data_IF_429420667298
#
_entry.id   IF_429420667298
#
_cell.length_a   1.000
_cell.length_b   1.000
_cell.length_c   1.000
_cell.angle_alpha   90.00
_cell.angle_beta   90.00
_cell.angle_gamma   90.00
#
_symmetry.space_group_name_H-M   'P 1'
#
loop_
_entity.id
_entity.type
_entity.pdbx_description
1 polymer ?
#
# COMPACT_ATOMS: atom_id res chain seq x y z
N UNK A 1 1.12 16.83 43.92
CA UNK A 1 1.95 16.85 43.12
C UNK A 1 2.49 15.85 42.33
N UNK A 2 2.01 14.93 41.04
CA UNK A 2 2.28 13.74 40.69
C UNK A 2 1.96 12.60 40.24
N UNK A 3 1.57 13.14 39.02
CA UNK A 3 0.65 12.46 38.03
C UNK A 3 2.40 12.53 36.85
N UNK A 4 3.41 12.33 36.71
CA UNK A 4 4.32 11.77 35.93
C UNK A 4 4.13 10.82 34.69
N UNK A 5 3.06 11.62 33.70
CA UNK A 5 3.32 11.08 32.27
C UNK A 5 4.26 10.11 32.20
N UNK A 6 4.01 9.17 32.14
CA UNK A 6 4.49 7.80 31.00
C UNK A 6 5.43 8.00 30.05
N UNK A 7 6.29 8.80 29.60
CA UNK A 7 6.63 9.29 28.43
C UNK A 7 6.63 8.31 27.74
N UNK A 8 5.85 7.98 26.62
CA UNK A 8 5.46 6.94 25.56
C UNK A 8 6.53 6.89 25.15
N UNK A 9 7.75 5.58 24.93
CA UNK A 9 8.96 5.23 24.43
C UNK A 9 8.42 4.64 23.58
N UNK A 10 8.94 4.71 22.23
CA UNK A 10 9.28 3.81 21.31
C UNK A 10 8.65 2.66 21.69
N UNK A 11 9.48 1.73 22.03
CA UNK A 11 9.13 0.96 23.04
C UNK A 11 8.40 0.01 23.60
N UNK A 12 7.73 1.30 23.89
CA UNK A 12 5.79 0.75 25.10
C UNK A 12 4.93 0.57 23.69
N UNK A 13 5.22 1.03 22.76
CA UNK A 13 4.36 1.00 21.54
C UNK A 13 4.08 -0.23 21.02
N UNK A 14 5.28 -1.57 21.29
CA UNK A 14 5.60 -2.72 20.59
C UNK A 14 5.02 -3.06 21.67
N UNK A 15 4.87 -2.99 23.08
CA UNK A 15 4.33 -3.93 23.93
C UNK A 15 2.54 -4.07 23.85
N UNK A 16 2.17 -3.38 22.92
CA UNK A 16 0.94 -3.48 22.59
C UNK A 16 0.80 -4.85 21.38
N UNK A 17 -0.18 -5.35 21.33
CA UNK A 17 -0.12 -6.74 20.44
C UNK A 17 -0.87 -6.36 19.02
N UNK A 18 -1.97 -5.41 19.61
CA UNK A 18 -2.71 -5.25 18.29
C UNK A 18 -2.03 -4.08 17.76
N UNK A 19 -1.03 -3.33 17.80
CA UNK A 19 -0.02 -2.49 17.67
C UNK A 19 1.09 -3.59 16.53
N UNK A 20 1.41 -4.54 17.49
CA UNK A 20 2.44 -5.13 16.61
C UNK A 20 1.90 -6.10 15.19
N UNK A 21 0.71 -6.52 15.53
CA UNK A 21 -0.47 -6.76 14.56
C UNK A 21 -0.15 -6.20 13.14
N UNK A 22 -0.75 -4.80 13.66
CA UNK A 22 -1.32 -3.71 12.23
C UNK A 22 0.07 -3.32 11.60
N UNK A 23 1.72 -3.48 12.89
CA UNK A 23 2.66 -2.33 12.42
C UNK A 23 3.32 -3.56 11.10
N UNK A 24 3.31 -5.12 11.51
CA UNK A 24 3.54 -6.06 10.96
C UNK A 24 2.73 -6.32 9.27
N UNK A 25 1.42 -6.13 9.24
CA UNK A 25 1.01 -6.40 8.54
C UNK A 25 1.20 -5.25 6.90
N UNK A 26 1.19 -3.70 7.83
CA UNK A 26 1.76 -2.46 6.82
C UNK A 26 3.24 -2.40 6.57
N UNK A 27 4.20 -3.32 7.41
CA UNK A 27 5.46 -3.88 6.96
C UNK A 27 5.22 -4.89 5.34
N UNK A 28 4.57 -5.66 5.93
CA UNK A 28 4.36 -6.37 4.74
C UNK A 28 4.01 -6.31 3.76
N UNK A 29 2.32 -5.37 4.13
CA UNK A 29 1.75 -4.46 2.60
C UNK A 29 3.27 -3.61 1.66
N UNK A 30 3.70 -2.71 2.44
CA UNK A 30 5.01 -2.02 1.82
C UNK A 30 5.62 -2.68 1.38
N UNK A 31 6.25 -3.75 1.61
CA UNK A 31 7.35 -4.48 1.27
C UNK A 31 6.78 -5.29 -0.11
N UNK A 32 5.08 -5.53 -0.66
CA UNK A 32 4.87 -6.04 -1.25
C UNK A 32 4.89 -5.02 -2.56
N UNK A 33 4.22 -4.12 -1.72
CA UNK A 33 4.24 -3.06 -2.90
C UNK A 33 5.79 -2.73 -3.59
N UNK A 34 6.13 -2.36 -2.70
CA UNK A 34 7.64 -2.29 -3.79
C UNK A 34 7.68 -3.43 -4.58
N UNK A 35 7.88 -4.63 -4.40
CA UNK A 35 8.35 -5.67 -4.83
C UNK A 35 7.27 -5.85 -6.43
N UNK A 36 6.17 -5.89 -6.26
CA UNK A 36 5.47 -5.55 -7.19
C UNK A 36 5.85 -4.47 -8.23
N UNK A 37 5.93 -3.41 -7.66
CA UNK A 37 6.50 -2.18 -8.36
C UNK A 37 7.58 -2.03 -9.44
N UNK A 38 8.65 -2.99 -8.66
CA UNK A 38 9.79 -3.44 -9.65
C UNK A 38 9.74 -4.18 -10.28
N UNK A 39 8.85 -5.24 -9.99
CA UNK A 39 8.42 -6.58 -11.03
C UNK A 39 7.99 -6.26 -12.23
N UNK A 40 6.56 -5.51 -11.82
CA UNK A 40 6.08 -4.68 -13.52
C UNK A 40 6.84 -4.40 -14.02
N UNK A 41 7.59 -2.87 -13.69
CA UNK A 41 8.63 -1.68 -14.14
C UNK A 41 9.97 -3.35 -15.12
N UNK A 42 10.27 -4.27 -14.87
CA UNK A 42 11.26 -5.29 -15.05
C UNK A 42 10.13 -5.57 -16.16
N UNK A 43 8.65 -5.85 -16.02
CA UNK A 43 8.24 -6.76 -17.03
C UNK A 43 7.80 -6.02 -17.99
N UNK A 44 7.70 -4.38 -17.91
CA UNK A 44 6.98 -3.64 -19.26
C UNK A 44 8.59 -3.35 -19.90
N UNK A 45 9.68 -3.28 -19.50
CA UNK A 45 11.17 -3.04 -20.08
C UNK A 45 11.24 -4.15 -20.71
N UNK A 46 10.81 -5.50 -20.19
CA UNK A 46 11.23 -7.07 -20.96
C UNK A 46 10.25 -7.26 -22.25
N UNK A 47 9.10 -6.35 -22.22
CA UNK A 47 8.03 -6.44 -23.24
C UNK A 47 8.13 -5.47 -24.41
N UNK A 48 8.91 -3.91 -23.71
CA UNK A 48 8.77 -2.81 -24.88
C UNK A 48 9.69 -3.09 -25.21
N UNK A 49 11.62 -3.32 -24.18
CA UNK A 49 12.74 -2.69 -24.94
C UNK A 49 12.20 -1.22 -24.52
N UNK A 50 11.19 -0.47 -23.85
CA UNK A 50 12.07 0.73 -23.86
C UNK A 50 12.27 1.64 -22.08
N UNK A 51 12.94 2.24 -21.90
CA UNK A 51 12.92 2.74 -20.66
C UNK A 51 12.40 3.50 -20.42
N UNK A 52 11.96 4.33 -21.38
CA UNK A 52 10.68 5.77 -21.41
C UNK A 52 9.62 5.30 -20.66
N UNK A 53 9.06 4.14 -21.52
CA UNK A 53 7.27 3.27 -20.87
C UNK A 53 7.80 2.68 -19.59
N UNK A 54 8.96 2.39 -19.60
CA UNK A 54 9.38 2.18 -17.92
C UNK A 54 9.18 3.01 -16.63
N UNK A 55 9.99 4.15 -17.27
CA UNK A 55 9.81 5.14 -16.66
C UNK A 55 8.41 6.19 -15.82
N UNK A 56 7.78 5.97 -17.29
CA UNK A 56 6.46 6.38 -16.85
C UNK A 56 5.47 5.58 -16.60
N UNK A 57 5.58 4.40 -16.83
CA UNK A 57 4.67 3.03 -15.88
C UNK A 57 4.96 3.06 -14.42
N UNK A 58 6.39 3.46 -13.77
CA UNK A 58 6.70 3.44 -12.62
C UNK A 58 6.34 4.67 -12.00
N UNK A 59 6.40 6.08 -12.71
CA UNK A 59 5.55 7.17 -12.35
C UNK A 59 4.30 7.26 -12.01
N UNK A 60 3.32 6.36 -13.07
CA UNK A 60 2.21 6.25 -12.65
C UNK A 60 1.14 5.20 -11.31
N UNK A 61 2.33 4.78 -11.13
CA UNK A 61 2.13 3.45 -9.32
C UNK A 61 2.30 5.04 -8.37
N UNK A 62 2.58 6.47 -8.46
CA UNK A 62 2.27 6.92 -7.33
C UNK A 62 0.78 7.93 -7.55
N UNK A 63 0.18 8.15 -8.92
CA UNK A 63 -0.87 8.81 -9.23
C UNK A 63 -2.15 8.20 -8.37
N UNK A 64 -2.47 6.92 -7.74
CA UNK A 64 -3.16 6.63 -6.92
C UNK A 64 -2.95 7.22 -5.44
N UNK A 65 -1.73 7.04 -5.01
CA UNK A 65 -1.53 7.85 -3.85
C UNK A 65 -1.98 9.23 -3.63
N UNK A 66 -1.14 9.91 -4.44
CA UNK A 66 -1.21 11.57 -4.58
C UNK A 66 -3.15 11.86 -4.34
N UNK A 67 -3.99 10.90 -5.76
CA UNK A 67 -5.19 11.18 -5.63
C UNK A 67 -5.85 11.12 -4.73
N UNK A 68 -5.83 9.67 -4.21
CA UNK A 68 -6.27 8.68 -2.90
C UNK A 68 -5.98 9.80 -1.70
N UNK A 69 -4.93 10.72 -1.70
CA UNK A 69 -5.05 11.45 -0.85
C UNK A 69 -5.73 12.83 -0.60
N UNK A 70 -6.42 13.25 -1.51
CA UNK A 70 -6.81 14.46 -1.56
C UNK A 70 -8.36 14.24 -2.00
N UNK A 71 -8.79 13.06 -2.57
CA UNK A 71 -10.33 12.94 -2.53
C UNK A 71 -10.63 11.96 -1.55
N UNK A 72 -9.86 10.83 -1.39
CA UNK A 72 -10.12 10.54 0.05
C UNK A 72 -10.53 10.53 1.14
N UNK A 73 -9.74 11.65 1.58
CA UNK A 73 -9.58 12.56 3.22
C UNK A 73 -10.62 12.51 3.71
N UNK A 74 -11.48 13.43 3.04
CA UNK A 74 -12.54 13.46 3.53
C UNK A 74 -13.58 12.70 4.03
N UNK A 75 -13.52 11.20 2.98
CA UNK A 75 -13.87 9.82 3.32
C UNK A 75 -13.01 9.03 4.95
N UNK A 76 -11.93 9.53 4.82
CA UNK A 76 -11.27 8.40 5.72
C UNK A 76 -11.72 9.29 7.44
N UNK A 77 -12.15 10.56 7.42
CA UNK A 77 -12.43 11.14 8.63
C UNK A 77 -13.94 11.05 9.09
N UNK A 78 -14.66 10.34 8.24
CA UNK A 78 -16.34 10.14 8.64
C UNK A 78 -16.74 8.85 8.80
N UNK A 79 -15.61 7.85 8.40
CA UNK A 79 -16.05 6.07 8.81
C UNK A 79 -14.86 5.85 9.87
N UNK A 80 -15.45 4.97 11.04
CA UNK A 80 -14.79 4.31 11.56
C UNK A 80 -12.79 4.00 11.39
N UNK A 81 -12.23 4.13 11.47
CA UNK A 81 -11.06 3.63 11.12
C UNK A 81 -10.75 2.38 10.63
N UNK A 82 -11.01 1.71 11.86
CA UNK A 82 -10.54 0.13 11.82
C UNK A 82 -11.56 -0.58 10.82
N UNK A 83 -12.27 -0.38 10.27
CA UNK A 83 -13.55 -0.85 9.52
C UNK A 83 -13.39 -0.34 7.58
N UNK A 84 -12.88 0.55 7.71
CA UNK A 84 -11.86 1.04 6.55
C UNK A 84 -10.71 0.46 5.93
N UNK A 85 -9.80 0.57 7.40
CA UNK A 85 -8.72 -0.27 7.28
C UNK A 85 -8.96 -1.98 6.27
N UNK A 86 -10.16 -2.53 6.96
CA UNK A 86 -10.70 -4.14 7.04
C UNK A 86 -10.68 -4.29 5.62
N UNK A 87 -11.82 -3.33 5.32
CA UNK A 87 -12.68 -3.68 3.43
C UNK A 87 -11.19 -3.05 2.37
N UNK A 88 -10.17 -2.35 3.06
CA UNK A 88 -9.18 -1.75 1.95
C UNK A 88 -8.25 -2.89 1.82
N UNK A 89 -8.16 -3.32 2.93
CA UNK A 89 -7.20 -4.51 2.91
C UNK A 89 -7.64 -5.88 2.09
N UNK A 90 -9.14 -6.27 2.65
CA UNK A 90 -9.42 -6.98 1.92
C UNK A 90 -9.90 -6.62 0.19
N UNK A 91 -9.87 -5.47 -0.46
CA UNK A 91 -10.06 -5.32 -1.83
C UNK A 91 -8.83 -5.30 -2.49
N UNK A 92 -7.77 -4.87 -1.36
CA UNK A 92 -6.13 -5.30 -1.81
C UNK A 92 -5.73 -6.50 -1.78
N UNK A 93 -6.13 -7.63 -1.45
CA UNK A 93 -5.93 -8.76 -1.28
C UNK A 93 -6.57 -9.49 -2.25
N UNK A 94 -7.52 -8.92 -2.85
CA UNK A 94 -8.47 -9.25 -3.73
C UNK A 94 -8.12 -9.02 -5.15
N UNK A 95 -7.39 -7.66 -5.53
CA UNK A 95 -7.29 -7.12 -6.69
C UNK A 95 -5.63 -7.79 -6.88
N UNK A 96 -4.60 -7.91 -6.02
CA UNK A 96 -3.35 -8.50 -5.95
C UNK A 96 -3.87 -10.07 -6.62
N UNK A 97 -4.45 -10.56 -6.20
CA UNK A 97 -5.17 -12.06 -5.96
C UNK A 97 -5.54 -12.30 -7.72
N UNK A 98 -5.85 -11.08 -8.19
CA UNK A 98 -6.64 -10.93 -9.42
C UNK A 98 -5.35 -10.76 -10.67
N UNK A 99 -4.52 -10.09 -10.28
CA UNK A 99 -3.34 -9.75 -10.63
C UNK A 99 -2.07 -10.55 -11.06
N UNK A 100 -2.23 -11.75 -9.86
CA UNK A 100 -1.90 -12.84 -10.19
C UNK A 100 -1.89 -14.00 -11.06
N UNK A 101 -2.76 -13.83 -11.89
CA UNK A 101 -3.45 -15.07 -12.59
C UNK A 101 -3.02 -14.73 -13.94
N UNK A 102 -2.55 -15.81 -14.58
CA UNK A 102 -1.68 -16.04 -15.85
C UNK A 102 -2.60 -15.46 -16.82
N UNK A 103 -2.59 -14.43 -17.51
CA UNK A 103 -3.09 -13.71 -18.66
C UNK A 103 -3.67 -12.24 -18.84
N UNK A 104 -3.65 -11.47 -17.61
CA UNK A 104 -3.53 -10.39 -17.50
C UNK A 104 -2.92 -9.16 -18.22
N UNK A 105 -3.82 -8.29 -19.00
CA UNK A 105 -3.57 -7.46 -20.22
C UNK A 105 -2.85 -6.72 -19.08
N UNK A 106 -1.62 -6.11 -19.50
CA UNK A 106 -0.63 -4.88 -19.27
C UNK A 106 -1.21 -3.81 -18.89
N UNK A 107 -2.32 -3.29 -19.16
CA UNK A 107 -3.17 -2.37 -18.96
C UNK A 107 -3.69 -2.40 -17.51
N UNK A 108 -3.84 -4.00 -17.48
CA UNK A 108 -4.59 -3.69 -15.92
C UNK A 108 -3.84 -3.75 -14.84
N UNK A 109 -2.22 -3.64 -14.81
CA UNK A 109 -1.17 -3.77 -14.25
C UNK A 109 -0.81 -1.96 -14.29
N UNK A 110 -0.87 -1.62 -15.12
CA UNK A 110 -0.02 -0.05 -15.52
C UNK A 110 -1.27 0.72 -14.96
N UNK A 111 -2.10 0.78 -14.34
CA UNK A 111 -3.43 2.06 -14.57
C UNK A 111 -3.47 1.82 -13.07
#
# INVERSE_FOLDING_TARGET
MGDVSKRATFGSVFAVGEFRALWSAELLSVAGDQLARVALSVLVYGRTHSAALTGLTYALTFVPSLAGGVFLAGLADRFPRRDIMVVIDLARMALIALAALPGTPLVVLGA
#
